data_IF_145377105431
#
_entry.id   IF_145377105431
#
_cell.length_a   1.000
_cell.length_b   1.000
_cell.length_c   1.000
_cell.angle_alpha   90.00
_cell.angle_beta   90.00
_cell.angle_gamma   90.00
#
_symmetry.space_group_name_H-M   'P 1'
#
loop_
_entity.id
_entity.type
_entity.pdbx_description
1 polymer ?
#
# COMPACT_ATOMS: atom_id res chain seq x y z
N UNK A 1 -7.83 -1.80 -50.42
CA UNK A 1 -6.69 -2.40 -49.20
C UNK A 1 -6.02 -1.30 -48.24
N UNK A 2 -6.07 0.38 -48.84
CA UNK A 2 -5.59 1.02 -48.02
C UNK A 2 -6.28 1.41 -46.46
N UNK A 3 -7.46 1.61 -46.91
CA UNK A 3 -8.78 2.03 -46.06
C UNK A 3 -8.91 1.21 -45.06
N UNK A 4 -8.64 -0.07 -45.00
CA UNK A 4 -8.55 -1.47 -43.98
C UNK A 4 -7.86 -1.18 -42.92
N UNK A 5 -6.57 -0.79 -43.73
CA UNK A 5 -5.48 -0.79 -42.99
C UNK A 5 -5.17 0.34 -42.01
N UNK A 6 -6.01 1.68 -42.37
CA UNK A 6 -6.21 3.20 -41.66
C UNK A 6 -7.24 2.25 -40.41
N UNK A 7 -8.22 1.86 -40.36
CA UNK A 7 -8.85 1.41 -39.70
C UNK A 7 -8.28 0.59 -38.89
N UNK A 8 -7.74 -0.63 -39.16
CA UNK A 8 -6.91 -1.30 -38.35
C UNK A 8 -5.85 -0.66 -37.41
N UNK A 9 -4.77 0.37 -37.60
CA UNK A 9 -3.98 1.50 -36.97
C UNK A 9 -4.90 2.39 -36.32
N UNK A 10 -5.67 2.98 -36.39
CA UNK A 10 -7.39 3.67 -35.72
C UNK A 10 -7.39 2.57 -34.45
N UNK A 11 -7.49 1.54 -34.51
CA UNK A 11 -8.05 0.09 -33.64
C UNK A 11 -7.26 0.31 -32.50
N UNK A 12 -5.58 -0.28 -33.05
CA UNK A 12 -4.62 -0.66 -32.10
C UNK A 12 -4.44 0.58 -31.23
N UNK A 13 -4.45 2.19 -31.99
CA UNK A 13 -4.24 3.52 -31.45
C UNK A 13 -5.15 3.99 -30.03
N UNK A 14 -6.75 3.61 -30.35
CA UNK A 14 -7.28 3.78 -29.44
C UNK A 14 -7.19 2.49 -28.18
N UNK A 15 -6.88 1.39 -28.70
CA UNK A 15 -6.73 0.57 -27.36
C UNK A 15 -5.68 1.01 -26.37
N UNK A 16 -4.32 1.25 -27.43
CA UNK A 16 -3.14 1.61 -26.61
C UNK A 16 -3.21 3.28 -25.65
N UNK A 17 -3.91 3.57 -26.04
CA UNK A 17 -4.17 4.65 -25.35
C UNK A 17 -5.38 4.67 -24.06
N UNK A 18 -5.73 3.15 -23.59
CA UNK A 18 -6.78 2.61 -22.91
C UNK A 18 -6.07 1.77 -21.96
N UNK A 19 -4.27 2.28 -21.64
CA UNK A 19 -3.56 1.02 -21.19
C UNK A 19 -2.94 2.40 -19.99
N UNK A 20 -3.90 2.17 -19.09
CA UNK A 20 -3.70 2.43 -18.16
C UNK A 20 -2.29 2.17 -17.79
N UNK A 21 -1.05 3.22 -16.96
CA UNK A 21 -0.25 2.31 -16.52
C UNK A 21 -0.65 1.40 -15.18
N UNK A 22 0.46 0.79 -15.18
CA UNK A 22 0.06 -0.13 -13.88
C UNK A 22 0.37 0.59 -12.81
N UNK A 23 -0.97 1.17 -11.65
CA UNK A 23 -0.64 2.04 -10.63
C UNK A 23 -0.40 0.79 -9.26
N UNK A 24 0.31 1.20 -8.63
CA UNK A 24 1.05 0.89 -7.76
C UNK A 24 -0.30 0.10 -6.48
N UNK A 25 -0.18 -1.15 -6.11
CA UNK A 25 -1.45 -1.22 -5.59
C UNK A 25 -1.41 -1.82 -4.12
N UNK A 26 -1.97 -1.08 -3.03
CA UNK A 26 -1.99 -1.96 -1.83
C UNK A 26 -2.88 -3.13 -1.96
N UNK A 27 -2.38 -4.23 -1.58
CA UNK A 27 -3.43 -5.81 -1.75
C UNK A 27 -3.19 -5.95 -0.62
N UNK A 28 -4.72 -5.50 -0.19
CA UNK A 28 -5.19 -6.11 1.11
C UNK A 28 -5.82 -7.38 1.75
N UNK A 29 -5.66 -8.29 0.49
CA UNK A 29 -5.71 -9.46 0.66
C UNK A 29 -4.64 -10.39 1.00
N UNK A 30 -3.22 -9.39 1.27
CA UNK A 30 -2.26 -10.37 1.11
C UNK A 30 -1.80 -9.65 2.82
N UNK A 31 -2.77 -8.74 3.56
CA UNK A 31 -2.39 -8.90 4.67
C UNK A 31 -2.53 -9.76 5.90
N UNK A 32 -1.86 -9.42 6.80
CA UNK A 32 -1.79 -10.37 7.97
C UNK A 32 -1.84 -9.80 9.18
N UNK A 33 -2.58 -10.35 9.72
CA UNK A 33 -3.33 -9.64 10.71
C UNK A 33 -2.36 -10.60 12.41
N UNK A 34 -1.46 -10.00 13.04
CA UNK A 34 -1.12 -10.54 14.22
C UNK A 34 -1.64 -9.92 15.62
N UNK A 35 -2.43 -10.83 16.42
CA UNK A 35 -2.98 -10.15 17.73
C UNK A 35 -1.75 -10.62 18.76
N UNK A 36 -1.56 -9.43 19.81
CA UNK A 36 -0.72 -9.09 20.48
C UNK A 36 -1.19 -8.33 21.70
N UNK A 37 -0.70 -8.50 22.89
CA UNK A 37 -0.94 -8.26 24.07
C UNK A 37 -0.89 -6.42 23.70
N UNK A 38 -1.90 -5.92 24.31
CA UNK A 38 -1.65 -4.37 24.57
C UNK A 38 -0.05 -4.21 24.95
N UNK A 39 0.55 -4.43 25.58
CA UNK A 39 2.07 -4.23 26.16
C UNK A 39 2.77 -4.60 24.83
N UNK A 40 2.86 -5.77 24.37
CA UNK A 40 3.68 -5.74 23.14
C UNK A 40 3.63 -4.92 22.07
N UNK A 41 2.11 -4.31 21.84
CA UNK A 41 1.60 -3.27 20.75
C UNK A 41 2.07 -1.90 21.13
N UNK A 42 1.93 -1.89 22.69
CA UNK A 42 2.90 -0.13 23.41
C UNK A 42 4.06 -0.63 22.61
N UNK A 43 5.20 -1.42 23.49
CA UNK A 43 6.49 -1.78 23.63
C UNK A 43 7.12 -1.65 22.01
N UNK A 44 5.91 -2.18 20.81
CA UNK A 44 6.26 -1.84 19.25
C UNK A 44 6.40 -0.34 19.06
N UNK A 45 5.48 0.06 19.34
CA UNK A 45 4.72 1.23 19.35
C UNK A 45 5.89 2.52 19.61
N UNK A 46 6.32 2.29 20.49
CA UNK A 46 7.20 2.95 21.26
C UNK A 46 8.74 2.61 20.22
N UNK A 47 9.05 2.09 19.85
CA UNK A 47 10.12 1.54 19.13
C UNK A 47 10.11 2.42 17.67
N UNK A 48 8.72 2.65 17.19
CA UNK A 48 8.82 2.97 15.87
C UNK A 48 8.23 4.57 15.93
N UNK A 49 8.67 5.10 17.60
CA UNK A 49 8.51 6.63 17.85
C UNK A 49 6.96 7.18 18.00
N UNK A 50 6.34 6.11 18.06
CA UNK A 50 4.57 6.96 18.81
C UNK A 50 5.02 7.45 20.38
N UNK A 51 5.65 7.50 20.78
CA UNK A 51 5.50 7.32 22.28
C UNK A 51 4.27 7.94 23.02
N UNK A 52 3.80 8.00 23.98
CA UNK A 52 2.93 8.43 24.63
C UNK A 52 1.57 8.25 23.85
N UNK A 53 1.31 8.10 22.32
CA UNK A 53 0.57 7.97 21.66
C UNK A 53 -1.04 6.72 21.73
N UNK A 54 -2.09 7.40 21.98
CA UNK A 54 -2.70 5.93 22.49
C UNK A 54 -3.05 4.59 21.14
N UNK A 55 -2.96 3.65 21.78
CA UNK A 55 -3.28 3.15 20.79
C UNK A 55 -4.83 2.51 20.41
N UNK A 56 -5.14 2.19 18.89
CA UNK A 56 -6.36 1.82 18.80
C UNK A 56 -6.58 1.80 17.55
N UNK A 57 -7.78 2.24 16.80
CA UNK A 57 -8.32 1.78 15.30
C UNK A 57 -7.65 2.96 14.91
N UNK A 58 -8.07 4.64 15.12
CA UNK A 58 -7.40 5.60 15.34
C UNK A 58 -5.99 5.72 14.62
N UNK A 59 -5.05 5.32 15.53
CA UNK A 59 -3.57 5.00 15.45
C UNK A 59 -3.29 3.97 14.36
N UNK A 60 -3.65 2.80 14.19
CA UNK A 60 -3.46 1.75 12.64
C UNK A 60 -3.84 2.86 11.77
N UNK A 61 -5.19 3.51 11.38
CA UNK A 61 -5.08 4.17 10.42
C UNK A 61 -4.71 5.40 10.09
N UNK A 62 -3.98 6.05 11.24
CA UNK A 62 -2.60 7.14 10.72
C UNK A 62 -1.50 6.16 10.36
N UNK A 63 -1.13 5.06 11.14
CA UNK A 63 -0.05 4.39 10.75
C UNK A 63 -0.72 3.83 9.01
N UNK A 64 -1.10 4.01 8.73
CA UNK A 64 -1.54 3.55 7.52
C UNK A 64 -1.23 4.73 6.30
N UNK A 65 -1.81 5.76 6.44
CA UNK A 65 -2.04 6.80 5.70
C UNK A 65 -0.91 7.74 5.93
N UNK A 66 0.55 7.16 6.86
CA UNK A 66 1.35 7.54 6.66
C UNK A 66 2.13 7.15 5.78
N UNK A 67 2.41 5.84 6.06
CA UNK A 67 3.01 5.02 4.84
C UNK A 67 2.56 5.12 3.33
N UNK A 68 1.19 5.61 3.04
CA UNK A 68 0.49 5.47 1.85
C UNK A 68 1.06 6.50 1.38
N UNK A 69 1.18 7.46 1.90
CA UNK A 69 1.82 9.24 1.66
C UNK A 69 3.36 9.10 1.62
N UNK A 70 4.26 8.06 2.04
CA UNK A 70 5.48 8.50 1.75
C UNK A 70 5.58 7.25 0.54
N UNK A 71 5.19 6.09 0.58
CA UNK A 71 4.39 5.22 -0.71
C UNK A 71 4.94 6.08 -1.62
N UNK A 72 3.74 6.96 -2.13
CA UNK A 72 3.09 7.45 -3.23
C UNK A 72 4.28 8.58 -3.70
N UNK A 73 4.91 9.29 -2.30
CA UNK A 73 5.91 10.53 -2.69
C UNK A 73 7.49 9.48 -3.23
N UNK A 74 7.56 8.13 -2.79
CA UNK A 74 8.99 7.59 -3.56
C UNK A 74 8.60 7.48 -4.59
N UNK A 75 7.51 6.85 -4.89
CA UNK A 75 7.05 6.41 -6.45
C UNK A 75 7.41 7.77 -7.11
N UNK A 76 6.70 8.81 -6.88
CA UNK A 76 6.81 10.61 -7.82
C UNK A 76 8.16 10.54 -7.98
N UNK A 77 9.24 10.29 -6.95
CA UNK A 77 10.60 10.77 -6.99
C UNK A 77 11.35 9.70 -8.02
N UNK A 78 11.03 8.71 -7.79
CA UNK A 78 11.68 7.17 -8.55
C UNK A 78 11.23 6.89 -9.57
N UNK A 79 10.35 7.14 -9.98
CA UNK A 79 9.24 6.48 -11.04
C UNK A 79 9.09 4.92 -10.98
N UNK A 80 9.37 4.47 -9.95
CA UNK A 80 9.35 3.07 -9.44
C UNK A 80 7.95 2.81 -8.72
N UNK A 81 6.93 1.91 -9.17
CA UNK A 81 5.88 1.86 -8.22
C UNK A 81 6.20 0.33 -7.45
N UNK A 82 5.63 0.32 -6.37
CA UNK A 82 6.04 -0.81 -4.88
C UNK A 82 4.08 -1.24 -4.57
N UNK A 83 4.16 -2.59 -5.08
CA UNK A 83 3.15 -3.35 -4.77
C UNK A 83 3.68 -3.78 -2.84
N UNK A 84 2.59 -3.56 -1.94
CA UNK A 84 2.37 -4.07 -0.67
C UNK A 84 1.36 -4.06 0.00
N UNK A 85 1.51 -4.45 0.79
CA UNK A 85 0.63 -5.15 1.91
C UNK A 85 1.06 -5.05 3.29
N UNK A 86 -0.33 -5.10 4.51
CA UNK A 86 0.52 -4.48 6.01
C UNK A 86 0.00 -5.81 6.42
N UNK A 87 1.15 -5.56 7.59
CA UNK A 87 0.98 -6.40 9.06
C UNK A 87 0.32 -5.78 10.23
N UNK A 88 -1.38 -5.84 10.33
CA UNK A 88 -2.10 -5.46 11.16
C UNK A 88 -1.67 -5.99 12.52
N UNK A 89 -1.21 -5.30 13.96
CA UNK A 89 -1.03 -5.66 15.05
C UNK A 89 -2.45 -5.22 15.48
N UNK A 90 -2.91 -6.56 16.05
CA UNK A 90 -4.42 -6.26 16.69
C UNK A 90 -4.54 -6.49 17.84
N UNK A 91 -4.95 -5.86 18.76
CA UNK A 91 -5.27 -6.13 20.52
C UNK A 91 -6.55 -6.53 20.36
N UNK A 92 -6.99 -7.83 21.31
CA UNK A 92 -8.49 -7.90 21.32
C UNK A 92 -9.25 -8.08 20.23
N UNK A 93 -8.69 -8.19 19.01
CA UNK A 93 -9.03 -8.63 17.28
C UNK A 93 -9.48 -7.29 16.64
N UNK A 94 -8.87 -5.65 17.83
CA UNK A 94 -9.46 -4.39 16.71
C UNK A 94 -7.59 -4.03 16.06
N UNK A 95 -7.51 -4.11 14.79
CA UNK A 95 -6.39 -3.36 14.52
C UNK A 95 -5.69 -2.13 15.50
N UNK A 96 -4.55 -1.73 15.80
CA UNK A 96 -3.38 -0.69 16.51
C UNK A 96 -2.53 -0.19 16.09
N UNK A 97 -1.98 -1.22 14.46
CA UNK A 97 -0.85 -0.47 14.12
C UNK A 97 -1.07 -1.07 12.87
N UNK A 98 -0.99 -0.55 11.91
CA UNK A 98 -0.15 -1.11 10.55
C UNK A 98 1.35 -1.00 10.13
N UNK A 99 1.95 -1.87 9.49
CA UNK A 99 3.01 -1.56 9.64
C UNK A 99 3.48 -2.18 7.89
N UNK A 100 3.79 -1.97 7.07
CA UNK A 100 4.34 -2.26 5.74
C UNK A 100 5.23 -3.14 5.73
N UNK A 101 5.59 -4.46 5.88
CA UNK A 101 6.90 -4.78 5.43
C UNK A 101 7.31 -4.75 4.18
N UNK A 102 8.82 -4.19 4.61
CA UNK A 102 9.59 -4.49 2.89
C UNK A 102 9.11 -5.91 2.54
N UNK A 103 8.74 -5.51 1.14
CA UNK A 103 8.98 -6.74 -0.08
C UNK A 103 9.88 -6.50 -0.83
N UNK A 104 10.82 -6.93 -1.33
CA UNK A 104 11.59 -6.81 -2.34
C UNK A 104 11.18 -7.53 -3.34
N UNK A 105 10.65 -6.55 -4.25
CA UNK A 105 10.24 -7.37 -5.70
C UNK A 105 11.06 -7.83 -6.40
N UNK A 106 10.94 -9.06 -6.10
CA UNK A 106 12.42 -10.13 -6.67
C UNK A 106 12.43 -10.53 -8.27
#
# INVERSE_FOLDING_TARGET
>A
MKKLVWSLLAVILIVSLQVKPAEAAYFPEYDKYVEVTYEQARQIADLLGMKNIPLGEQTAKRTFDAQEKIIAKIEKITGKEFDHYYIWLTVDGVPVIGIDPPLPLA
#
